data_IF_825547029558
#
_entry.id   IF_825547029558
#
_cell.length_a   1.000
_cell.length_b   1.000
_cell.length_c   1.000
_cell.angle_alpha   90.00
_cell.angle_beta   90.00
_cell.angle_gamma   90.00
#
_symmetry.space_group_name_H-M   'P 1'
#
loop_
_entity.id
_entity.type
_entity.pdbx_description
1 polymer ?
#
# COMPACT_ATOMS: atom_id res chain seq x y z
N UNK A 1 1.62 -29.36 73.33
CA UNK A 1 1.91 -30.29 72.22
C UNK A 1 0.46 -30.73 71.65
N UNK A 2 0.26 -32.11 72.51
CA UNK A 2 -1.46 -32.22 71.71
C UNK A 2 -2.87 -31.44 71.74
N UNK A 3 -2.45 -30.68 73.07
CA UNK A 3 -3.64 -29.80 72.96
C UNK A 3 -3.95 -28.50 72.05
N UNK A 4 -2.71 -27.99 71.80
CA UNK A 4 -2.06 -27.03 71.19
C UNK A 4 -2.68 -27.35 69.91
N UNK A 5 -2.02 -28.61 68.97
CA UNK A 5 -2.43 -28.81 67.55
C UNK A 5 -4.06 -29.27 67.64
N UNK A 6 -4.74 -29.32 68.71
CA UNK A 6 -6.19 -29.52 68.18
C UNK A 6 -6.88 -27.75 68.15
N UNK A 7 -6.76 -27.04 69.20
CA UNK A 7 -6.72 -25.92 68.69
C UNK A 7 -6.61 -25.78 67.30
N UNK A 8 -5.34 -25.52 66.86
CA UNK A 8 -5.17 -24.79 65.28
C UNK A 8 -5.80 -25.83 64.19
N UNK A 9 -6.51 -27.30 64.34
CA UNK A 9 -7.03 -27.98 64.03
C UNK A 9 -8.58 -26.99 64.16
N UNK A 10 -8.78 -26.75 64.82
CA UNK A 10 -10.31 -26.20 65.45
C UNK A 10 -10.27 -25.21 64.24
N UNK A 11 -9.48 -24.00 64.88
CA UNK A 11 -9.21 -22.79 64.13
C UNK A 11 -9.13 -22.71 62.40
N UNK A 12 -8.16 -23.67 61.71
CA UNK A 12 -8.36 -24.03 60.56
C UNK A 12 -9.71 -24.37 59.99
N UNK A 13 -10.37 -25.30 60.95
CA UNK A 13 -11.86 -25.96 60.24
C UNK A 13 -13.24 -24.82 60.12
N UNK A 14 -12.41 -23.87 61.02
CA UNK A 14 -13.52 -22.25 61.44
C UNK A 14 -13.47 -21.94 59.77
N UNK A 15 -12.22 -21.68 59.55
CA UNK A 15 -11.47 -20.58 58.65
C UNK A 15 -12.42 -21.02 57.38
N UNK A 16 -12.26 -22.59 57.58
CA UNK A 16 -12.02 -23.00 56.12
C UNK A 16 -13.76 -23.44 55.87
N UNK A 17 -14.73 -23.60 56.87
CA UNK A 17 -15.71 -23.51 57.14
C UNK A 17 -16.80 -21.62 56.43
N UNK A 18 -15.83 -21.05 57.43
CA UNK A 18 -16.00 -19.87 56.56
C UNK A 18 -15.67 -19.50 55.12
N UNK A 19 -14.89 -19.61 54.21
CA UNK A 19 -14.37 -19.64 53.30
C UNK A 19 -15.31 -20.47 52.52
N UNK A 20 -16.05 -21.66 52.83
CA UNK A 20 -17.01 -22.31 51.75
C UNK A 20 -18.04 -21.76 52.11
N UNK A 21 -18.42 -21.25 53.25
CA UNK A 21 -19.71 -20.45 53.24
C UNK A 21 -19.88 -19.43 51.94
N UNK A 22 -18.87 -18.22 52.64
CA UNK A 22 -18.82 -17.25 51.68
C UNK A 22 -18.77 -18.01 49.88
N UNK A 23 -17.99 -18.86 49.48
CA UNK A 23 -18.43 -19.45 48.64
C UNK A 23 -19.85 -19.71 47.88
N UNK A 24 -20.13 -20.80 48.81
CA UNK A 24 -21.84 -20.96 48.93
C UNK A 24 -22.66 -19.87 48.34
N UNK A 25 -22.23 -18.59 49.48
CA UNK A 25 -23.28 -17.60 49.46
C UNK A 25 -23.07 -16.53 48.05
N UNK A 26 -21.65 -16.73 47.48
CA UNK A 26 -21.06 -16.24 46.07
C UNK A 26 -20.51 -17.43 45.70
N UNK A 27 -21.76 -17.65 44.66
CA UNK A 27 -20.95 -18.71 43.66
C UNK A 27 -20.54 -18.51 42.38
N UNK A 28 -20.96 -17.11 41.98
CA UNK A 28 -20.90 -16.64 40.47
C UNK A 28 -19.68 -15.40 40.99
N UNK A 29 -19.09 -15.83 41.90
CA UNK A 29 -18.26 -14.55 42.14
C UNK A 29 -16.65 -14.92 41.34
N UNK A 30 -16.95 -14.23 39.93
CA UNK A 30 -15.66 -14.36 39.18
C UNK A 30 -14.58 -13.61 40.01
N UNK A 31 -13.80 -14.03 40.42
CA UNK A 31 -12.41 -12.97 40.81
C UNK A 31 -11.97 -12.98 39.35
N UNK A 32 -12.15 -11.33 39.16
CA UNK A 32 -11.91 -10.63 38.32
C UNK A 32 -11.16 -10.83 37.30
N UNK A 33 -11.34 -11.57 36.19
CA UNK A 33 -10.36 -12.90 35.38
C UNK A 33 -9.22 -11.53 34.81
N UNK A 34 -7.93 -11.60 34.73
CA UNK A 34 -6.94 -11.09 34.16
C UNK A 34 -7.55 -11.11 32.46
N UNK A 35 -8.18 -12.36 32.31
CA UNK A 35 -8.67 -12.27 30.65
C UNK A 35 -9.91 -11.27 30.82
N UNK A 36 -10.72 -10.25 31.10
CA UNK A 36 -11.32 -9.56 30.80
C UNK A 36 -10.89 -8.57 30.09
N UNK A 37 -9.96 -7.77 31.19
CA UNK A 37 -9.31 -6.82 30.75
C UNK A 37 -8.57 -6.79 29.17
N UNK A 38 -7.85 -8.05 29.19
CA UNK A 38 -7.03 -8.57 27.89
C UNK A 38 -8.14 -8.66 26.61
N UNK A 39 -9.62 -9.20 26.76
CA UNK A 39 -10.28 -9.30 25.63
C UNK A 39 -10.65 -7.45 25.25
N UNK A 40 -10.92 -6.97 26.39
CA UNK A 40 -11.74 -5.73 26.14
C UNK A 40 -10.18 -4.84 25.16
N UNK A 41 -8.92 -5.12 25.86
CA UNK A 41 -8.01 -4.08 24.66
C UNK A 41 -7.67 -4.94 23.70
N UNK A 42 -8.08 -6.32 23.25
CA UNK A 42 -8.04 -6.74 22.16
C UNK A 42 -9.03 -6.26 21.12
N UNK A 43 -10.06 -5.93 21.59
CA UNK A 43 -11.43 -5.26 21.10
C UNK A 43 -10.99 -4.21 20.45
N UNK A 44 -10.10 -3.27 21.03
CA UNK A 44 -9.40 -2.21 20.56
C UNK A 44 -9.01 -2.39 19.36
N UNK A 45 -9.31 -1.90 18.28
CA UNK A 45 -8.42 -1.86 16.77
C UNK A 45 -7.61 -0.56 16.74
N UNK A 46 -6.15 -0.86 16.79
CA UNK A 46 -5.15 0.27 16.92
C UNK A 46 -5.46 0.65 15.60
N UNK A 47 -6.22 1.77 15.21
CA UNK A 47 -6.15 2.88 14.01
C UNK A 47 -4.58 3.29 13.75
N UNK A 48 -4.45 2.55 12.66
CA UNK A 48 -3.06 2.81 11.96
C UNK A 48 -3.65 3.36 10.68
N UNK A 49 -3.47 4.86 10.47
CA UNK A 49 -3.30 5.40 9.37
C UNK A 49 -2.50 5.39 8.10
N UNK A 50 -3.35 4.56 6.94
CA UNK A 50 -2.44 4.13 5.57
C UNK A 50 -3.29 5.57 4.61
N UNK A 51 -2.54 5.68 3.69
CA UNK A 51 -3.06 6.32 2.19
C UNK A 51 -4.19 4.92 1.74
N UNK A 52 -4.97 5.73 1.09
CA UNK A 52 -5.72 5.04 0.45
C UNK A 52 -5.09 4.25 -0.99
N UNK A 53 -3.61 4.59 -1.58
CA UNK A 53 -2.82 3.91 -2.26
C UNK A 53 -2.03 3.08 -1.52
N UNK A 54 -1.72 3.46 -0.28
CA UNK A 54 -1.01 2.44 0.91
C UNK A 54 -1.50 0.88 0.56
N UNK A 55 -3.12 0.75 0.48
CA UNK A 55 -4.05 -0.13 0.40
C UNK A 55 -3.56 -1.26 2.03
N UNK A 56 -2.94 -0.43 2.89
CA UNK A 56 -3.40 -0.81 4.32
C UNK A 56 -1.71 -1.48 4.34
N UNK A 57 -0.78 -0.94 4.21
CA UNK A 57 0.37 -1.56 3.76
C UNK A 57 0.92 -2.41 2.82
N UNK A 58 0.16 -2.34 2.05
CA UNK A 58 0.52 -3.58 0.44
C UNK A 58 1.15 -2.86 -0.46
N UNK A 59 1.20 -1.59 -0.92
CA UNK A 59 2.01 -0.59 -1.84
C UNK A 59 2.42 0.71 -0.85
N UNK A 60 3.57 1.29 -1.37
CA UNK A 60 3.99 2.40 -1.15
C UNK A 60 3.41 2.89 -2.02
N UNK A 61 3.16 4.25 -1.34
CA UNK A 61 2.54 5.97 -2.26
C UNK A 61 3.82 6.71 -2.09
N UNK A 62 4.50 6.51 -2.73
CA UNK A 62 5.74 7.40 -3.22
C UNK A 62 5.71 8.45 -4.29
N UNK A 63 3.97 9.04 -4.27
CA UNK A 63 3.65 10.23 -5.45
C UNK A 63 3.87 11.24 -5.00
N UNK A 64 4.13 11.65 -4.08
CA UNK A 64 4.33 12.92 -3.41
C UNK A 64 5.87 13.14 -3.32
N UNK A 65 6.99 12.08 -3.10
CA UNK A 65 8.09 11.79 -3.31
C UNK A 65 8.06 11.75 -4.92
N UNK A 66 7.90 11.67 -5.74
CA UNK A 66 7.91 11.95 -6.97
C UNK A 66 7.88 13.29 -7.63
N UNK A 67 6.38 13.96 -7.18
CA UNK A 67 6.60 15.29 -7.14
C UNK A 67 7.28 16.56 -6.61
N UNK A 68 8.03 15.73 -5.70
CA UNK A 68 9.29 16.82 -4.72
C UNK A 68 10.39 16.24 -5.72
N UNK A 69 10.70 15.36 -6.35
CA UNK A 69 11.61 14.90 -7.28
C UNK A 69 11.37 16.09 -8.49
N UNK A 70 10.20 15.55 -9.15
CA UNK A 70 10.25 16.24 -10.97
C UNK A 70 10.12 17.55 -10.27
N UNK A 71 9.67 18.43 -9.13
CA UNK A 71 9.80 19.71 -9.16
C UNK A 71 11.00 20.19 -8.71
N UNK A 72 12.49 19.57 -8.05
CA UNK A 72 13.62 19.80 -7.83
C UNK A 72 14.07 20.46 -9.04
N UNK A 73 14.88 21.49 -9.07
CA UNK A 73 15.41 22.42 -10.17
C UNK A 73 17.04 21.58 -10.40
N UNK A 74 17.29 21.12 -9.84
CA UNK A 74 19.18 20.80 -9.78
C UNK A 74 19.04 19.37 -9.49
N UNK A 75 18.27 18.48 -9.44
CA UNK A 75 18.72 17.11 -9.41
C UNK A 75 17.27 16.15 -10.23
N UNK A 76 16.30 17.26 -9.59
CA UNK A 76 15.05 16.12 -10.38
C UNK A 76 15.46 16.47 -11.72
N UNK A 77 14.32 15.55 -12.48
CA UNK A 77 13.91 15.18 -13.66
C UNK A 77 12.30 15.62 -14.26
N UNK A 78 11.84 16.26 -14.74
CA UNK A 78 10.44 16.65 -15.26
C UNK A 78 9.87 15.20 -16.21
N UNK A 79 10.72 15.04 -17.09
CA UNK A 79 9.87 13.99 -17.84
C UNK A 79 10.12 12.53 -17.46
N UNK A 80 10.51 12.48 -16.11
CA UNK A 80 10.75 11.26 -15.74
C UNK A 80 9.14 10.75 -15.41
N UNK A 81 8.26 10.00 -15.78
CA UNK A 81 7.04 9.08 -15.42
C UNK A 81 7.06 8.38 -13.90
N UNK A 82 6.13 8.48 -13.26
CA UNK A 82 6.22 7.42 -12.28
C UNK A 82 6.56 6.07 -12.25
N UNK A 83 6.33 5.57 -13.40
CA UNK A 83 6.77 4.30 -13.27
C UNK A 83 8.35 4.15 -13.32
N UNK A 84 9.12 4.70 -14.07
CA UNK A 84 10.44 4.99 -14.32
C UNK A 84 11.06 5.57 -13.39
N UNK A 85 10.25 6.68 -12.23
CA UNK A 85 10.66 6.85 -11.18
C UNK A 85 10.85 5.86 -9.94
N UNK A 86 10.13 4.84 -9.66
CA UNK A 86 9.86 3.38 -8.84
C UNK A 86 11.50 2.86 -9.23
N UNK A 87 11.66 2.91 -10.66
CA UNK A 87 12.82 2.06 -10.91
C UNK A 87 13.83 2.86 -10.61
N UNK A 88 14.02 3.94 -10.46
CA UNK A 88 15.46 4.81 -10.70
C UNK A 88 15.47 5.38 -9.01
N UNK A 89 14.81 5.70 -8.31
CA UNK A 89 14.63 6.86 -7.12
C UNK A 89 15.64 6.33 -6.02
N UNK A 90 16.13 4.56 -6.09
CA UNK A 90 16.96 4.65 -5.25
C UNK A 90 18.52 4.30 -5.68
N UNK A 91 18.93 4.60 -7.12
CA UNK A 91 19.97 5.06 -8.03
C UNK A 91 20.15 6.21 -7.91
N UNK A 92 21.15 6.62 -6.70
CA UNK A 92 21.79 7.42 -6.27
C UNK A 92 22.75 8.36 -7.34
N UNK A 93 23.22 7.08 -8.44
CA UNK A 93 24.64 7.24 -9.10
C UNK A 93 24.06 8.45 -10.09
N UNK A 94 23.08 8.44 -10.70
CA UNK A 94 22.19 9.31 -11.46
C UNK A 94 22.42 10.99 -11.45
N UNK A 95 22.36 10.92 -10.26
CA UNK A 95 22.60 12.52 -9.68
C UNK A 95 23.85 13.29 -9.82
N UNK A 96 24.52 13.95 -10.41
CA UNK A 96 25.47 15.05 -10.33
C UNK A 96 26.11 15.36 -8.82
N UNK A 97 27.11 14.66 -8.44
CA UNK A 97 27.70 15.43 -6.98
C UNK A 97 27.46 16.48 -6.61
N UNK A 98 27.33 17.44 -7.56
CA UNK A 98 27.29 19.10 -7.64
C UNK A 98 25.69 19.35 -6.93
N UNK A 99 25.31 18.43 -7.62
CA UNK A 99 23.66 18.60 -7.24
C UNK A 99 23.26 17.71 -5.65
N UNK A 100 23.98 16.60 -5.53
CA UNK A 100 23.89 16.35 -3.92
C UNK A 100 24.24 16.91 -2.71
N UNK A 101 25.61 18.41 -2.65
CA UNK A 101 25.86 18.74 -2.30
C UNK A 101 24.39 20.14 -2.11
N UNK A 102 23.01 19.88 -1.94
CA UNK A 102 22.54 21.37 -1.73
C UNK A 102 21.48 20.61 -0.71
N UNK A 103 21.28 21.49 0.09
CA UNK A 103 19.96 21.57 1.24
C UNK A 103 18.95 21.18 0.42
N UNK A 104 18.58 21.32 -0.25
CA UNK A 104 17.25 20.52 -0.83
C UNK A 104 17.23 19.31 -1.29
N UNK A 105 18.11 18.59 -1.96
CA UNK A 105 18.29 17.50 -1.99
C UNK A 105 18.47 16.32 -0.94
N UNK A 106 19.02 17.11 0.45
CA UNK A 106 18.92 16.69 2.25
C UNK A 106 17.96 16.15 2.26
N UNK A 107 16.86 17.49 2.12
CA UNK A 107 15.47 17.65 2.86
C UNK A 107 14.57 16.46 2.08
N UNK A 108 15.01 16.33 0.66
CA UNK A 108 14.12 14.90 0.06
C UNK A 108 14.59 14.04 0.13
N UNK A 109 15.80 13.75 0.79
CA UNK A 109 16.20 12.21 1.11
C UNK A 109 15.62 12.23 2.63
N UNK A 110 15.91 13.04 3.62
CA UNK A 110 15.06 13.55 4.94
C UNK A 110 13.29 12.88 4.53
N UNK A 111 12.54 13.23 4.15
CA UNK A 111 11.24 13.29 3.81
C UNK A 111 11.05 11.83 3.36
N UNK A 112 12.02 11.28 2.06
CA UNK A 112 11.79 9.74 1.98
C UNK A 112 12.48 8.84 2.97
N UNK A 113 13.20 9.24 3.72
CA UNK A 113 13.62 8.26 4.74
C UNK A 113 12.33 8.32 6.05
N UNK A 114 12.04 8.93 6.21
CA UNK A 114 10.89 9.71 7.71
C UNK A 114 9.49 9.25 6.35
N UNK A 115 9.42 9.09 5.72
CA UNK A 115 8.14 8.47 5.09
C UNK A 115 8.38 6.82 4.87
N UNK A 116 9.43 6.12 4.22
CA UNK A 116 10.09 4.55 4.77
C UNK A 116 9.95 4.04 6.09
N UNK A 117 10.66 4.80 6.89
CA UNK A 117 10.78 4.24 7.92
C UNK A 117 9.51 4.67 8.45
N UNK A 118 8.42 5.31 8.83
CA UNK A 118 6.72 5.70 9.21
C UNK A 118 6.42 4.45 8.54
N UNK A 119 6.47 4.07 7.35
CA UNK A 119 5.41 3.02 6.56
C UNK A 119 5.69 1.44 7.12
N UNK A 120 7.39 1.48 7.22
CA UNK A 120 7.74 0.38 7.46
C UNK A 120 7.35 -0.21 8.91
N UNK A 121 7.02 0.77 9.73
CA UNK A 121 6.50 0.94 11.40
C UNK A 121 5.27 0.43 11.34
N UNK A 122 4.37 1.04 10.42
CA UNK A 122 3.12 1.07 10.50
C UNK A 122 2.55 -0.32 9.42
N UNK A 123 3.33 -0.99 8.53
CA UNK A 123 2.94 -1.99 8.05
C UNK A 123 3.68 -3.28 9.05
N UNK A 124 4.94 -3.18 9.01
CA UNK A 124 5.13 -4.17 10.12
C UNK A 124 5.41 -3.82 11.71
N UNK A 125 4.27 -3.67 12.12
CA UNK A 125 4.38 -3.02 13.73
C UNK A 125 4.98 -4.56 14.87
N UNK A 126 5.06 -5.48 14.65
CA UNK A 126 6.26 -6.18 15.28
C UNK A 126 7.79 -6.50 14.95
N UNK A 127 7.70 -6.21 13.93
CA UNK A 127 9.05 -5.78 13.63
C UNK A 127 10.03 -4.59 13.92
N UNK A 128 11.12 -4.84 14.22
CA UNK A 128 11.89 -3.56 14.74
C UNK A 128 12.74 -3.32 13.70
N UNK A 129 12.66 -1.96 13.27
CA UNK A 129 13.87 -1.15 12.32
C UNK A 129 14.91 -0.73 13.08
N UNK A 130 15.10 -0.39 14.08
CA UNK A 130 16.37 -0.03 15.40
C UNK A 130 17.49 -0.69 15.01
N UNK A 131 17.25 -1.95 15.23
CA UNK A 131 18.62 -2.96 15.55
C UNK A 131 19.18 -2.86 13.90
N UNK A 132 18.28 -3.16 12.44
CA UNK A 132 19.09 -3.09 11.84
C UNK A 132 19.73 -1.77 11.13
N UNK A 133 18.62 -0.87 11.50
CA UNK A 133 19.19 0.70 11.13
C UNK A 133 20.08 0.93 11.94
N UNK A 134 20.73 0.99 12.89
CA UNK A 134 22.11 0.54 13.74
C UNK A 134 23.14 0.07 13.10
N UNK A 135 22.77 -1.36 13.11
CA UNK A 135 23.71 -2.16 11.81
C UNK A 135 24.48 -1.18 10.97
N UNK A 136 23.36 -0.68 10.20
CA UNK A 136 24.27 -0.21 9.13
C UNK A 136 24.39 1.45 9.09
N UNK A 137 24.15 2.02 10.02
CA UNK A 137 24.46 3.17 10.44
C UNK A 137 26.12 2.79 10.97
N UNK A 138 26.47 2.23 11.92
CA UNK A 138 28.24 1.50 12.22
C UNK A 138 28.91 0.93 10.84
N UNK A 139 28.36 0.41 10.00
CA UNK A 139 28.71 -0.10 8.94
C UNK A 139 29.12 0.80 8.01
N UNK A 140 28.45 1.85 7.43
CA UNK A 140 28.49 2.60 7.31
C UNK A 140 29.56 4.15 7.98
N UNK A 141 29.60 4.15 8.72
CA UNK A 141 30.65 4.67 9.93
C UNK A 141 32.04 4.15 9.73
N UNK A 142 32.35 2.60 9.52
CA UNK A 142 33.39 1.63 9.10
C UNK A 142 33.77 2.50 7.65
N UNK A 143 33.24 2.04 7.21
CA UNK A 143 33.20 2.47 5.54
C UNK A 143 33.62 3.86 5.15
N UNK A 144 33.11 4.65 5.84
CA UNK A 144 33.05 6.18 5.51
C UNK A 144 34.65 6.67 5.71
N UNK A 145 35.10 5.94 7.25
CA UNK A 145 36.33 6.04 7.41
C UNK A 145 37.47 5.65 7.03
N UNK A 146 37.23 4.25 5.66
CA UNK A 146 38.19 3.84 4.84
C UNK A 146 37.96 4.66 3.41
N UNK A 147 36.89 5.59 3.44
CA UNK A 147 36.59 5.68 2.19
C UNK A 147 35.82 5.20 0.67
N UNK A 148 35.15 3.92 1.36
CA UNK A 148 34.46 2.52 0.59
C UNK A 148 33.55 3.01 0.04
N UNK A 149 32.82 4.22 0.79
CA UNK A 149 31.25 4.80 0.30
C UNK A 149 31.22 5.13 -1.18
N UNK A 150 30.13 4.19 -1.68
CA UNK A 150 30.32 4.60 -3.35
C UNK A 150 29.67 5.66 -3.49
N UNK A 151 30.40 6.83 -4.97
CA UNK A 151 29.86 7.66 -4.96
C UNK A 151 30.50 8.79 -3.99
N UNK A 152 31.31 8.40 -2.54
CA UNK A 152 31.81 9.23 -1.57
C UNK A 152 32.95 8.98 -0.98
N UNK A 153 33.83 8.19 -2.05
CA UNK A 153 35.39 7.94 -1.64
C UNK A 153 36.39 9.49 -1.55
N UNK A 154 35.73 10.62 -2.10
CA UNK A 154 36.24 12.04 -1.73
C UNK A 154 35.71 13.02 -0.33
N UNK A 155 34.97 11.81 0.03
CA UNK A 155 34.28 13.06 1.43
C UNK A 155 33.22 13.97 0.96
N UNK A 156 32.72 14.48 -0.23
CA UNK A 156 32.26 15.36 -1.06
C UNK A 156 33.04 16.58 -0.99
N UNK A 157 34.34 16.98 -0.19
CA UNK A 157 35.17 17.44 0.05
C UNK A 157 36.02 17.91 -1.94
N UNK A 158 35.78 17.59 -2.58
CA UNK A 158 36.79 17.59 -3.98
C UNK A 158 37.79 16.39 -4.15
N UNK A 159 38.39 16.80 -5.19
CA UNK A 159 39.98 15.90 -5.78
C UNK A 159 40.73 16.16 -4.30
N UNK A 160 41.20 15.24 -3.25
CA UNK A 160 42.10 15.82 -2.60
C UNK A 160 43.72 15.91 -3.30
N UNK A 161 44.63 15.78 -2.85
CA UNK A 161 46.03 16.17 -3.22
C UNK A 161 46.79 14.97 -3.41
N UNK A 162 46.12 13.88 -2.05
CA UNK A 162 46.19 12.70 -2.00
C UNK A 162 45.76 11.60 -3.33
N UNK A 163 44.27 11.39 -3.60
CA UNK A 163 43.96 10.74 -4.35
C UNK A 163 44.56 10.94 -5.98
N UNK A 164 45.44 11.98 -6.25
CA UNK A 164 45.77 12.97 -7.89
C UNK A 164 47.55 11.82 -7.82
N UNK A 165 47.91 11.72 -6.87
CA UNK A 165 50.01 11.13 -7.21
C UNK A 165 50.08 9.91 -7.48
N UNK A 166 48.60 9.17 -7.75
CA UNK A 166 48.93 7.52 -8.08
C UNK A 166 48.10 7.57 -9.30
N UNK A 167 47.69 8.77 -10.05
CA UNK A 167 46.64 8.32 -11.24
C UNK A 167 47.58 8.24 -12.48
N UNK A 168 47.06 7.25 -13.37
CA UNK A 168 48.56 6.54 -14.59
C UNK A 168 48.47 7.87 -15.31
N UNK A 169 46.99 8.45 -15.51
CA UNK A 169 46.85 9.46 -16.17
C UNK A 169 47.44 10.71 -16.20
N UNK A 170 47.72 10.79 -15.23
CA UNK A 170 48.42 12.35 -14.96
C UNK A 170 49.71 12.65 -15.44
N UNK A 171 49.80 13.33 -16.19
CA UNK A 171 50.95 14.06 -17.68
C UNK A 171 52.00 14.37 -16.45
N UNK A 172 53.12 13.86 -16.48
CA UNK A 172 54.29 14.66 -15.68
C UNK A 172 54.75 16.08 -16.65
N UNK A 173 54.36 16.98 -15.16
CA UNK A 173 54.37 18.22 -16.05
C UNK A 173 55.63 18.71 -16.03
N UNK A 174 57.05 17.89 -15.37
CA UNK A 174 58.08 18.55 -14.68
C UNK A 174 58.82 18.42 -16.77
N UNK A 175 58.67 17.67 -17.35
CA UNK A 175 59.11 17.51 -18.27
C UNK A 175 58.84 18.81 -19.65
N UNK A 176 57.71 19.32 -19.62
CA UNK A 176 57.41 20.76 -20.59
C UNK A 176 57.80 21.77 -19.82
N UNK A 177 58.16 22.57 -20.78
CA UNK A 177 58.92 23.85 -20.69
C UNK A 177 57.59 24.71 -21.26
N UNK A 178 57.02 24.58 -22.44
CA UNK A 178 56.12 25.55 -22.13
C UNK A 178 54.45 24.91 -22.45
N UNK A 179 53.05 25.75 -22.90
CA UNK A 179 52.21 25.28 -23.14
C UNK A 179 51.74 24.31 -24.30
N UNK A 180 52.78 25.00 -25.09
CA UNK A 180 53.06 24.56 -26.80
C UNK A 180 53.53 23.12 -27.17
N UNK A 181 54.55 22.87 -26.17
CA UNK A 181 54.93 21.30 -25.87
C UNK A 181 54.14 20.36 -25.52
N UNK A 182 53.35 20.97 -24.72
CA UNK A 182 52.05 19.79 -24.18
C UNK A 182 50.81 19.85 -25.39
N UNK A 183 50.53 20.69 -26.27
CA UNK A 183 49.91 20.51 -27.47
C UNK A 183 49.80 19.41 -28.39
N UNK A 184 51.40 18.73 -28.39
CA UNK A 184 51.83 17.64 -28.91
C UNK A 184 51.53 16.46 -27.98
N UNK A 185 51.32 16.49 -26.81
CA UNK A 185 50.51 15.43 -26.31
C UNK A 185 49.23 14.58 -26.74
N UNK A 186 48.36 15.63 -26.88
CA UNK A 186 47.40 15.42 -28.05
C UNK A 186 46.10 16.03 -27.01
N UNK A 187 45.19 16.68 -27.63
CA UNK A 187 43.99 17.21 -26.76
C UNK A 187 43.19 16.34 -25.99
N UNK A 188 43.09 15.37 -26.07
CA UNK A 188 42.09 14.48 -25.42
C UNK A 188 43.25 13.21 -24.10
N UNK A 189 44.62 13.28 -24.26
CA UNK A 189 45.25 13.32 -22.50
C UNK A 189 45.08 14.52 -22.11
N UNK A 190 45.47 15.72 -22.29
CA UNK A 190 45.31 17.02 -21.66
C UNK A 190 44.27 17.28 -21.11
N UNK A 191 43.19 17.16 -22.28
CA UNK A 191 41.27 16.92 -21.50
C UNK A 191 41.14 16.10 -20.13
N UNK A 192 41.74 14.32 -20.71
CA UNK A 192 41.90 13.70 -19.61
C UNK A 192 42.51 14.27 -17.91
N UNK A 193 43.61 14.51 -18.14
CA UNK A 193 44.06 15.02 -17.05
C UNK A 193 43.44 16.75 -16.74
N UNK A 194 43.32 17.14 -17.16
CA UNK A 194 42.36 18.62 -16.38
C UNK A 194 41.43 18.27 -15.52
N UNK A 195 40.32 16.92 -16.30
CA UNK A 195 39.25 16.29 -15.42
C UNK A 195 39.72 15.66 -14.44
N UNK A 196 40.99 14.61 -14.77
CA UNK A 196 41.38 14.32 -12.88
C UNK A 196 42.16 15.63 -12.27
N UNK A 197 42.31 16.43 -12.80
CA UNK A 197 42.65 17.26 -11.79
C UNK A 197 41.54 18.59 -11.12
N UNK A 198 40.26 17.78 -11.66
CA UNK A 198 38.56 18.98 -11.17
C UNK A 198 38.77 19.98 -12.22
N UNK A 199 39.63 20.22 -13.15
CA UNK A 199 39.62 21.47 -13.93
C UNK A 199 38.45 21.64 -14.85
N UNK A 200 37.90 22.73 -15.50
CA UNK A 200 37.35 23.29 -16.44
C UNK A 200 38.40 22.59 -17.90
N UNK A 201 37.68 21.45 -18.79
CA UNK A 201 38.07 20.66 -19.73
C UNK A 201 37.80 21.31 -21.05
N UNK A 202 36.96 22.65 -21.15
CA UNK A 202 36.06 23.07 -22.23
C UNK A 202 37.13 24.35 -22.77
N UNK A 203 37.27 24.95 -24.17
CA UNK A 203 38.08 25.35 -24.86
C UNK A 203 38.80 25.05 -25.85
N UNK A 204 39.91 25.75 -26.58
CA UNK A 204 40.80 25.43 -27.87
C UNK A 204 42.09 24.56 -26.97
N UNK A 205 42.49 23.31 -27.85
CA UNK A 205 43.73 23.25 -27.19
C UNK A 205 44.66 23.83 -26.87
N UNK A 206 44.97 24.65 -27.38
CA UNK A 206 46.10 25.73 -26.40
C UNK A 206 45.36 26.46 -25.12
N UNK A 207 44.45 26.52 -25.10
CA UNK A 207 43.55 27.09 -23.80
C UNK A 207 43.90 25.87 -22.81
N UNK A 208 43.11 24.33 -22.85
CA UNK A 208 43.38 23.46 -22.35
C UNK A 208 45.19 23.37 -21.59
N UNK A 209 46.02 23.02 -22.70
CA UNK A 209 47.57 23.37 -22.16
C UNK A 209 47.46 24.33 -21.16
N UNK A 210 47.51 25.50 -21.45
CA UNK A 210 47.75 26.78 -20.99
C UNK A 210 46.77 26.30 -19.41
N UNK A 211 45.85 26.26 -19.09
CA UNK A 211 45.41 25.69 -17.74
C UNK A 211 45.98 24.81 -17.14
N UNK A 212 46.73 23.50 -17.96
CA UNK A 212 47.22 22.20 -17.37
C UNK A 212 48.56 22.76 -16.83
N UNK A 213 49.12 23.74 -17.57
CA UNK A 213 50.07 24.41 -17.37
C UNK A 213 50.46 25.12 -15.90
N UNK A 214 49.17 25.79 -16.07
CA UNK A 214 49.24 26.66 -14.84
C UNK A 214 48.90 25.93 -13.07
N UNK A 215 48.88 24.52 -13.33
CA UNK A 215 48.87 23.82 -12.24
C UNK A 215 50.55 23.62 -11.85
N UNK A 216 51.41 23.95 -12.90
CA UNK A 216 52.96 23.52 -12.56
C UNK A 216 53.40 23.98 -11.19
N UNK A 217 53.76 23.27 -10.29
CA UNK A 217 54.71 23.77 -8.90
C UNK A 217 53.31 24.45 -8.20
N UNK A 218 51.62 23.95 -8.29
CA UNK A 218 51.69 25.03 -7.57
C UNK A 218 50.34 24.14 -7.10
N UNK A 219 50.25 24.33 -5.26
CA UNK A 219 49.53 23.34 -4.70
C UNK A 219 48.07 23.60 -5.33
N UNK A 220 46.42 22.57 -5.39
CA UNK A 220 45.33 22.73 -5.60
C UNK A 220 44.72 23.64 -5.07
N UNK A 221 44.81 24.31 -3.68
CA UNK A 221 44.01 24.90 -3.19
C UNK A 221 44.47 26.74 -3.51
N UNK A 222 45.59 26.67 -4.29
CA UNK A 222 46.31 28.38 -4.56
C UNK A 222 45.53 28.38 -5.76
N UNK A 223 45.34 27.28 -6.54
CA UNK A 223 44.58 28.53 -7.97
C UNK A 223 43.04 28.55 -7.72
N UNK A 224 42.84 29.23 -8.82
CA UNK A 224 42.02 30.32 -8.88
C UNK A 224 40.41 29.12 -9.27
N UNK A 225 39.40 29.55 -8.49
CA UNK A 225 37.99 28.53 -8.05
C UNK A 225 37.59 28.89 -9.41
N UNK A 226 37.96 30.17 -10.44
CA UNK A 226 37.31 29.91 -11.61
C UNK A 226 37.20 28.71 -12.84
N UNK A 227 38.73 28.41 -12.61
CA UNK A 227 39.25 27.59 -13.44
C UNK A 227 39.17 25.84 -12.77
N UNK A 228 38.26 25.75 -11.50
CA UNK A 228 37.83 24.20 -11.26
C UNK A 228 36.19 24.16 -11.89
N UNK A 229 35.90 23.10 -12.15
CA UNK A 229 34.62 22.34 -12.98
C UNK A 229 33.91 22.64 -11.57
N UNK A 230 32.67 22.61 -12.14
CA UNK A 230 31.25 23.07 -10.98
C UNK A 230 31.34 21.61 -10.05
N UNK A 231 30.90 21.88 -8.62
CA UNK A 231 31.54 21.20 -7.53
C UNK A 231 32.76 20.61 -7.08
N UNK A 232 33.79 20.48 -8.17
CA UNK A 232 35.30 20.24 -7.82
C UNK A 232 35.92 21.45 -7.18
N UNK A 233 35.58 22.31 -6.68
CA UNK A 233 36.47 23.49 -6.13
C UNK A 233 36.91 22.95 -5.09
N UNK A 234 38.15 23.20 -4.86
CA UNK A 234 38.94 23.11 -3.22
C UNK A 234 38.31 24.01 -2.17
N UNK A 235 38.43 23.55 -0.94
CA UNK A 235 37.80 24.17 0.53
C UNK A 235 38.92 24.67 0.59
N UNK A 236 38.52 26.29 1.51
CA UNK A 236 39.75 27.36 1.52
C UNK A 236 40.23 27.64 3.24
N UNK A 237 39.18 27.04 4.20
CA UNK A 237 39.53 26.93 5.37
C UNK A 237 38.73 25.95 6.04
N UNK A 238 39.57 25.62 7.40
CA UNK A 238 38.78 24.33 8.28
C UNK A 238 37.76 24.60 8.67
N UNK A 239 36.83 25.24 8.71
CA UNK A 239 35.46 25.45 8.61
C UNK A 239 34.45 25.19 7.70
N UNK A 240 34.43 25.55 6.53
CA UNK A 240 34.40 25.15 5.26
C UNK A 240 34.69 23.61 5.00
N UNK A 241 35.36 23.29 5.33
CA UNK A 241 35.89 21.93 5.01
C UNK A 241 35.27 21.18 6.00
N UNK A 242 34.93 21.46 7.34
CA UNK A 242 34.24 20.49 8.47
C UNK A 242 32.42 20.75 8.10
N UNK A 243 31.98 22.26 7.87
CA UNK A 243 30.60 21.97 7.04
C UNK A 243 30.47 21.36 6.16
N UNK A 244 31.26 21.21 5.00
CA UNK A 244 31.43 20.31 3.37
C UNK A 244 30.86 18.93 3.76
N UNK A 245 32.30 18.40 4.91
CA UNK A 245 32.09 17.24 5.32
C UNK A 245 31.24 16.70 6.51
N UNK A 246 30.28 17.62 7.05
CA UNK A 246 29.21 17.29 8.08
C UNK A 246 28.09 17.05 6.78
N UNK A 247 27.87 17.87 5.88
CA UNK A 247 26.79 17.71 5.29
C UNK A 247 27.09 16.23 4.33
N UNK A 248 28.24 16.32 3.45
CA UNK A 248 28.43 15.27 2.68
C UNK A 248 28.00 13.86 3.63
N UNK A 249 28.78 13.51 4.52
CA UNK A 249 28.68 12.26 5.43
C UNK A 249 27.05 12.30 5.65
N UNK A 250 26.44 12.95 6.20
CA UNK A 250 24.54 13.23 6.55
C UNK A 250 23.67 12.41 5.18
N UNK A 251 24.35 13.43 4.02
CA UNK A 251 23.73 13.04 3.01
C UNK A 251 24.21 11.53 2.48
N UNK A 252 25.41 11.06 2.48
CA UNK A 252 25.64 10.08 2.46
C UNK A 252 25.18 8.54 3.00
N UNK A 253 25.39 8.92 4.44
CA UNK A 253 24.15 7.94 5.34
C UNK A 253 22.65 8.14 5.23
N UNK A 254 21.93 8.69 4.95
CA UNK A 254 20.67 8.71 4.03
C UNK A 254 20.75 7.99 2.92
N UNK A 255 21.10 8.28 2.04
CA UNK A 255 21.59 7.70 0.86
C UNK A 255 22.17 5.53 1.19
N UNK A 256 22.68 5.99 1.52
CA UNK A 256 22.83 4.23 2.48
C UNK A 256 21.66 3.95 3.01
N UNK A 257 20.73 4.54 4.08
CA UNK A 257 19.70 3.62 5.32
C UNK A 257 18.43 4.02 4.17
N UNK A 258 18.72 4.49 3.13
CA UNK A 258 17.17 4.45 2.37
C UNK A 258 17.79 2.94 1.57
N UNK A 259 18.59 2.90 1.05
CA UNK A 259 19.27 1.68 0.51
C UNK A 259 18.98 0.55 1.34
N UNK A 260 18.80 0.27 2.27
CA UNK A 260 18.96 -0.39 3.14
C UNK A 260 17.51 -0.71 3.48
N UNK A 261 16.70 0.17 3.97
CA UNK A 261 15.30 0.28 3.76
C UNK A 261 14.44 -0.21 2.40
N UNK A 262 14.89 -0.61 1.49
CA UNK A 262 14.32 -0.01 0.35
C UNK A 262 14.58 -1.89 0.16
N UNK A 263 16.12 -2.53 0.64
CA UNK A 263 16.03 -4.06 0.02
C UNK A 263 15.09 -4.68 1.05
N UNK A 264 15.24 -4.02 2.75
CA UNK A 264 13.80 -5.09 3.44
C UNK A 264 12.33 -4.66 2.37
N UNK A 265 12.51 -3.64 2.11
CA UNK A 265 11.01 -3.83 1.21
C UNK A 265 10.86 -4.14 -0.37
N UNK A 266 11.64 -4.37 -0.55
CA UNK A 266 11.98 -4.95 -1.79
C UNK A 266 10.58 -5.88 -2.54
N UNK A 267 10.08 -6.37 -2.12
CA UNK A 267 8.70 -7.02 -2.34
C UNK A 267 7.49 -6.08 -2.62
N UNK A 268 7.27 -4.89 -1.65
CA UNK A 268 6.37 -4.83 -1.28
C UNK A 268 6.52 -3.18 -2.60
N UNK A 269 7.87 -2.58 -3.06
CA UNK A 269 8.72 -2.18 -3.94
C UNK A 269 7.50 -2.78 -5.81
N UNK A 270 8.44 -4.06 -5.65
CA UNK A 270 7.80 -4.94 -6.80
C UNK A 270 6.35 -5.05 -6.86
N UNK A 271 5.35 -4.86 -5.93
CA UNK A 271 4.09 -5.32 -5.91
C UNK A 271 3.63 -3.55 -6.35
N UNK A 272 4.41 -2.47 -5.83
CA UNK A 272 3.63 -1.51 -5.95
C UNK A 272 3.95 -0.62 -7.66
N UNK A 273 5.14 -1.32 -7.86
CA UNK A 273 5.43 -1.67 -9.51
C UNK A 273 4.15 -2.16 -10.50
N UNK A 274 3.86 -3.64 -10.31
CA UNK A 274 2.99 -3.99 -10.64
C UNK A 274 1.74 -3.48 -10.50
N UNK A 275 1.45 -2.89 -9.63
CA UNK A 275 -0.07 -2.57 -8.88
C UNK A 275 -0.43 -0.95 -9.82
N UNK A 276 1.02 -0.17 -10.16
CA UNK A 276 1.00 0.57 -10.90
C UNK A 276 0.89 0.39 -12.49
N UNK A 277 1.77 -0.38 -12.92
CA UNK A 277 1.48 -1.12 -14.27
C UNK A 277 0.21 -1.54 -14.47
N UNK A 278 -0.71 -2.34 -13.83
CA UNK A 278 -1.90 -2.72 -13.65
C UNK A 278 -2.77 -1.40 -13.91
N UNK A 279 -2.99 -0.38 -13.21
CA UNK A 279 -3.37 0.69 -12.76
C UNK A 279 -3.29 1.59 -14.07
N UNK A 280 -2.13 1.84 -14.79
CA UNK A 280 -1.83 2.22 -16.07
C UNK A 280 -2.79 1.52 -17.57
N UNK A 281 -2.81 0.57 -17.38
CA UNK A 281 -3.53 -0.18 -18.18
C UNK A 281 -4.98 -0.67 -18.36
N UNK A 282 -5.48 -0.85 -16.98
CA UNK A 282 -6.96 -0.79 -16.55
C UNK A 282 -8.13 0.16 -17.34
N UNK A 283 -9.17 -0.42 -17.49
CA UNK A 283 -10.09 0.08 -17.56
C UNK A 283 -11.27 0.84 -16.48
N UNK A 284 -11.86 2.25 -16.62
CA UNK A 284 -12.25 3.01 -15.81
C UNK A 284 -13.26 2.11 -14.61
N UNK A 285 -14.17 1.25 -15.49
CA UNK A 285 -14.85 0.35 -14.45
C UNK A 285 -14.06 -0.74 -13.66
N UNK A 286 -12.15 -1.14 -14.58
CA UNK A 286 -11.99 -2.35 -13.51
C UNK A 286 -11.64 -1.68 -12.41
N UNK A 287 -10.97 -0.53 -12.40
CA UNK A 287 -10.22 0.62 -11.73
C UNK A 287 -10.89 1.03 -10.31
N UNK A 288 -12.45 1.42 -10.56
CA UNK A 288 -13.18 1.30 -9.34
C UNK A 288 -13.57 -0.22 -8.91
N UNK A 289 -14.45 -1.25 -9.91
CA UNK A 289 -13.99 -2.55 -9.25
C UNK A 289 -13.03 -3.00 -7.91
N UNK A 290 -11.87 -2.37 -8.19
CA UNK A 290 -10.68 -2.60 -7.97
C UNK A 290 -10.54 -1.96 -6.28
N UNK A 291 -10.88 -0.71 -6.42
CA UNK A 291 -10.82 0.08 -5.17
C UNK A 291 -12.16 0.10 -3.77
N UNK A 292 -13.00 -0.51 -5.06
CA UNK A 292 -14.06 -1.34 -4.40
C UNK A 292 -13.72 -2.69 -3.39
N UNK A 293 -12.97 -3.41 -4.33
CA UNK A 293 -12.25 -4.62 -3.61
C UNK A 293 -11.57 -4.47 -2.56
N UNK A 294 -10.99 -3.43 -2.90
CA UNK A 294 -9.63 -3.19 -2.13
C UNK A 294 -10.29 -2.60 -0.36
N UNK A 295 -11.54 -1.68 -0.80
CA UNK A 295 -11.80 -1.37 0.55
C UNK A 295 -12.62 -1.90 0.87
N UNK A 296 -13.50 -3.42 0.95
CA UNK A 296 -14.06 -4.21 1.37
C UNK A 296 -13.58 -5.37 1.97
N UNK A 297 -11.89 -5.51 1.12
CA UNK A 297 -11.01 -6.23 2.36
C UNK A 297 -10.68 -5.65 3.46
N UNK A 298 -10.69 -4.45 3.16
CA UNK A 298 -10.04 -3.44 4.65
C UNK A 298 -10.69 -3.21 5.42
N UNK A 299 -12.28 -3.59 5.35
CA UNK A 299 -13.55 -4.46 6.83
C UNK A 299 -13.65 -5.67 6.46
N UNK A 300 -13.04 -6.83 5.56
CA UNK A 300 -13.52 -7.99 5.80
C UNK A 300 -13.03 -9.16 7.23
N UNK A 301 -12.45 -8.32 8.20
CA UNK A 301 -12.21 -9.09 9.28
C UNK A 301 -13.35 -9.77 10.35
N UNK A 302 -14.66 -9.35 9.99
CA UNK A 302 -15.74 -9.78 10.63
C UNK A 302 -16.70 -10.74 10.07
N UNK A 303 -16.28 -12.36 9.86
CA UNK A 303 -17.03 -13.38 9.77
C UNK A 303 -16.25 -14.37 10.17
N UNK A 304 -16.46 -14.44 11.74
CA UNK A 304 -15.55 -15.56 12.51
C UNK A 304 -16.25 -15.47 13.70
N UNK A 305 -17.62 -15.21 13.99
CA UNK A 305 -17.94 -15.20 15.56
C UNK A 305 -19.56 -15.75 15.10
N UNK A 306 -19.60 -16.10 16.39
CA UNK A 306 -20.55 -17.08 16.99
C UNK A 306 -21.82 -16.12 17.03
N UNK A 307 -23.23 -16.41 16.63
CA UNK A 307 -24.36 -15.89 16.73
C UNK A 307 -25.21 -15.87 18.56
N UNK A 308 -24.66 -14.67 18.91
CA UNK A 308 -25.56 -15.02 19.96
C UNK A 308 -25.70 -13.36 20.29
N UNK A 309 -27.40 -13.17 20.13
CA UNK A 309 -28.04 -11.56 20.74
C UNK A 309 -27.43 -11.45 22.24
N UNK A 310 -26.49 -10.38 22.50
CA UNK A 310 -26.53 -9.50 23.49
C UNK A 310 -26.74 -8.11 23.17
N UNK A 311 -27.70 -7.50 23.79
CA UNK A 311 -28.20 -6.27 24.02
C UNK A 311 -26.97 -5.35 23.91
N UNK A 312 -27.28 -4.22 22.78
CA UNK A 312 -26.49 -2.76 22.66
C UNK A 312 -26.86 -2.15 23.85
N UNK A 313 -25.61 -1.99 24.67
CA UNK A 313 -25.56 -1.03 25.67
C UNK A 313 -23.83 0.01 25.59
N UNK A 314 -23.44 0.57 24.71
CA UNK A 314 -22.37 1.46 25.20
C UNK A 314 -22.24 2.79 24.19
N UNK A 315 -22.65 4.22 24.26
CA UNK A 315 -21.71 5.46 24.07
C UNK A 315 -21.26 5.68 22.41
N UNK A 316 -22.06 6.33 21.63
CA UNK A 316 -20.90 6.18 20.46
C UNK A 316 -21.95 8.09 20.38
N UNK A 317 -20.58 8.77 20.42
CA UNK A 317 -20.48 10.85 20.40
C UNK A 317 -22.40 11.08 19.57
N UNK A 318 -23.29 11.29 20.14
CA UNK A 318 -24.25 12.00 19.21
C UNK A 318 -23.93 13.45 18.41
N UNK A 319 -23.51 12.72 17.47
CA UNK A 319 -23.42 14.19 16.06
C UNK A 319 -24.83 14.39 16.31
N UNK A 320 -25.49 15.64 16.54
CA UNK A 320 -26.60 15.61 16.30
C UNK A 320 -27.19 15.92 14.83
N UNK A 321 -27.93 15.20 14.41
CA UNK A 321 -28.54 14.49 13.41
C UNK A 321 -30.42 15.40 13.39
N UNK A 322 -30.27 16.30 13.11
CA UNK A 322 -31.52 17.16 13.61
C UNK A 322 -32.86 16.32 12.38
N UNK A 323 -32.45 16.47 11.23
CA UNK A 323 -33.25 15.63 10.29
C UNK A 323 -33.33 14.06 10.22
N UNK A 324 -32.45 13.46 10.96
CA UNK A 324 -32.34 11.75 10.58
C UNK A 324 -31.35 11.29 9.42
N UNK A 325 -30.76 12.08 8.34
CA UNK A 325 -30.86 12.01 6.95
C UNK A 325 -29.75 11.13 7.48
N UNK A 326 -29.79 9.63 6.26
CA UNK A 326 -28.68 9.27 6.37
C UNK A 326 -26.92 9.41 5.68
N UNK A 327 -26.44 9.35 6.83
CA UNK A 327 -24.49 9.81 6.84
C UNK A 327 -23.94 9.01 5.32
N UNK A 328 -23.12 10.12 4.72
CA UNK A 328 -22.32 9.85 3.67
C UNK A 328 -21.34 8.87 4.29
N UNK A 329 -20.62 8.86 2.92
CA UNK A 329 -19.28 8.13 3.36
C UNK A 329 -18.79 8.63 4.66
N UNK A 330 -18.09 9.96 5.00
CA UNK A 330 -17.64 10.85 5.37
C UNK A 330 -17.76 10.69 6.71
N UNK A 331 -19.24 10.20 6.94
CA UNK A 331 -19.43 10.35 9.16
C UNK A 331 -20.33 11.43 9.16
N UNK A 332 -20.44 12.04 7.72
CA UNK A 332 -21.53 13.32 8.18
C UNK A 332 -22.66 13.19 7.55
N UNK A 333 -23.75 14.11 7.99
CA UNK A 333 -24.98 13.94 7.06
C UNK A 333 -24.81 14.12 5.81
N UNK A 334 -25.44 13.50 4.73
CA UNK A 334 -25.51 14.26 3.30
C UNK A 334 -26.15 15.42 3.22
N UNK A 335 -25.56 16.09 2.61
CA UNK A 335 -26.44 17.58 2.13
C UNK A 335 -27.83 17.26 1.61
N UNK A 336 -28.65 17.80 1.98
CA UNK A 336 -30.25 17.68 2.19
C UNK A 336 -30.46 17.64 0.57
N UNK A 337 -29.97 19.02 -0.30
CA UNK A 337 -29.97 18.82 -1.85
C UNK A 337 -29.50 17.51 -2.75
N UNK A 338 -28.58 16.81 -2.04
CA UNK A 338 -27.85 15.53 -3.17
C UNK A 338 -28.70 14.81 -2.03
N UNK A 339 -28.94 14.33 -0.91
CA UNK A 339 -30.22 13.27 -0.48
C UNK A 339 -31.38 13.56 -1.39
N UNK A 340 -32.38 14.64 -1.92
CA UNK A 340 -33.23 15.05 -2.96
C UNK A 340 -32.86 14.53 -4.61
N UNK A 341 -31.60 15.24 -4.71
CA UNK A 341 -31.17 14.86 -6.21
C UNK A 341 -31.36 13.38 -6.58
N UNK A 342 -30.58 12.52 -5.66
CA UNK A 342 -30.59 11.02 -6.14
C UNK A 342 -32.09 9.59 -5.53
N UNK A 343 -32.64 10.86 -4.94
CA UNK A 343 -34.23 10.12 -4.41
C UNK A 343 -33.81 9.50 -3.33
N UNK A 344 -32.77 9.78 -2.74
CA UNK A 344 -32.53 8.81 -1.44
C UNK A 344 -33.87 9.06 -0.32
N UNK A 345 -34.52 10.11 -0.24
CA UNK A 345 -35.48 10.26 0.32
C UNK A 345 -37.25 9.55 -0.05
N UNK A 346 -36.87 9.42 -0.59
CA UNK A 346 -38.16 7.97 -1.40
C UNK A 346 -37.98 6.75 -0.51
N UNK A 347 -39.02 6.11 0.30
CA UNK A 347 -39.37 4.97 0.35
C UNK A 347 -39.81 3.82 -0.59
N UNK A 348 -38.73 2.76 -0.57
CA UNK A 348 -39.52 1.71 -1.45
C UNK A 348 -39.67 0.36 -0.52
N UNK A 349 -41.04 -0.19 -0.56
CA UNK A 349 -40.86 -1.33 0.35
C UNK A 349 -41.07 -3.12 -0.09
N UNK A 350 -40.08 -4.12 -0.17
CA UNK A 350 -40.18 -5.57 -0.50
C UNK A 350 -40.88 -6.48 0.19
N UNK A 351 -41.96 -6.50 -0.23
CA UNK A 351 -43.12 -8.08 0.73
C UNK A 351 -42.29 -9.44 0.71
N UNK A 352 -41.55 -9.50 -0.80
CA UNK A 352 -40.49 -10.52 -0.96
C UNK A 352 -39.44 -10.38 0.35
N UNK A 353 -39.36 -9.36 0.66
CA UNK A 353 -37.97 -9.08 1.52
C UNK A 353 -38.46 -9.03 2.75
N UNK A 354 -39.92 -9.20 3.39
CA UNK A 354 -40.40 -9.40 4.78
C UNK A 354 -40.78 -8.24 5.19
N UNK A 355 -41.19 -6.87 4.12
CA UNK A 355 -41.76 -5.66 4.12
C UNK A 355 -40.27 -4.67 4.37
N UNK A 356 -39.21 -5.35 3.63
CA UNK A 356 -38.02 -4.37 4.52
C UNK A 356 -38.09 -3.35 3.67
N UNK A 357 -37.63 -2.01 4.13
CA UNK A 357 -37.74 -0.37 3.19
C UNK A 357 -36.28 -0.41 2.41
N UNK A 358 -36.62 -0.23 1.60
CA UNK A 358 -35.27 0.39 0.25
C UNK A 358 -35.50 1.70 0.69
N UNK A 359 -34.28 2.80 0.66
CA UNK A 359 -33.97 4.03 0.79
C UNK A 359 -33.88 4.44 -1.04
N UNK A 360 -34.39 5.35 -1.61
CA UNK A 360 -33.70 5.56 -2.94
C UNK A 360 -33.79 4.29 -3.97
N UNK A 361 -34.60 5.23 -5.33
CA UNK A 361 -34.50 3.96 -6.17
C UNK A 361 -33.31 3.01 -6.97
N UNK A 362 -32.21 3.55 -6.79
CA UNK A 362 -30.96 2.76 -7.25
C UNK A 362 -30.93 1.37 -5.77
N UNK A 363 -30.65 1.50 -4.80
CA UNK A 363 -30.99 0.64 -3.69
C UNK A 363 -31.94 -0.25 -4.14
N UNK A 364 -32.93 0.13 -4.43
CA UNK A 364 -34.09 -0.70 -4.79
C UNK A 364 -33.93 -1.53 -5.82
N UNK A 365 -33.42 -1.09 -6.51
CA UNK A 365 -32.87 -1.66 -8.03
C UNK A 365 -31.35 -2.83 -7.66
N UNK A 366 -30.69 -2.56 -6.76
CA UNK A 366 -29.32 -3.53 -6.53
C UNK A 366 -30.04 -4.67 -5.86
N UNK A 367 -30.99 -4.05 -4.96
CA UNK A 367 -32.02 -5.57 -3.76
C UNK A 367 -32.31 -6.77 -4.40
N UNK A 368 -32.64 -6.75 -5.74
CA UNK A 368 -33.32 -7.87 -6.29
C UNK A 368 -31.87 -8.79 -6.77
N UNK A 369 -30.86 -8.59 -6.81
CA UNK A 369 -29.63 -9.42 -7.01
C UNK A 369 -28.98 -9.79 -5.36
N UNK A 370 -29.76 -9.24 -4.38
CA UNK A 370 -28.82 -9.44 -3.15
C UNK A 370 -29.61 -10.58 -2.69
N UNK A 371 -28.29 -10.96 -1.51
CA UNK A 371 -29.01 -12.13 -0.62
C UNK A 371 -30.58 -12.60 0.11
N UNK A 372 -30.65 -11.45 0.62
CA UNK A 372 -32.37 -11.57 1.00
C UNK A 372 -33.21 -11.52 0.07
N UNK A 373 -33.49 -10.97 -1.31
CA UNK A 373 -34.66 -10.87 -1.88
C UNK A 373 -34.28 -12.77 -2.46
N UNK A 374 -32.87 -12.73 -3.26
CA UNK A 374 -32.67 -14.67 -3.77
C UNK A 374 -33.43 -15.35 -2.69
N UNK A 375 -33.20 -15.10 -1.45
CA UNK A 375 -33.51 -16.17 -0.85
C UNK A 375 -34.86 -16.33 -0.12
N UNK A 376 -35.51 -14.57 -0.92
CA UNK A 376 -37.10 -14.94 -0.52
C UNK A 376 -37.71 -15.38 -1.44
N UNK A 377 -37.39 -15.28 -2.95
CA UNK A 377 -37.71 -16.42 -3.66
C UNK A 377 -37.46 -17.19 -4.30
N UNK A 378 -36.20 -18.16 -3.40
CA UNK A 378 -36.05 -19.12 -3.31
C UNK A 378 -37.18 -19.85 -1.69
N UNK A 379 -37.65 -19.36 -1.13
CA UNK A 379 -38.67 -19.92 -0.07
C UNK A 379 -40.08 -19.61 -0.98
N UNK A 380 -40.24 -18.80 -1.93
CA UNK A 380 -41.69 -19.21 -2.43
C UNK A 380 -41.48 -20.13 -3.88
N UNK A 381 -40.50 -20.59 -3.83
CA UNK A 381 -40.07 -21.41 -4.99
C UNK A 381 -40.03 -21.45 -6.04
N UNK A 382 -40.06 -19.59 -6.68
CA UNK A 382 -39.62 -18.77 -7.67
C UNK A 382 -38.44 -18.71 -7.98
N UNK A 383 -37.83 -19.02 -9.22
CA UNK A 383 -36.93 -19.36 -10.00
C UNK A 383 -36.29 -17.42 -9.85
N UNK A 384 -35.43 -16.89 -9.63
CA UNK A 384 -35.33 -15.26 -8.86
C UNK A 384 -34.47 -15.28 -10.60
N UNK A 385 -35.36 -14.82 -11.61
CA UNK A 385 -34.79 -14.19 -13.22
C UNK A 385 -35.06 -12.55 -13.46
N UNK A 386 -34.75 -12.27 -14.19
CA UNK A 386 -34.75 -10.67 -14.57
C UNK A 386 -36.01 -10.55 -14.93
N UNK A 387 -37.18 -11.42 -14.93
CA UNK A 387 -38.46 -10.81 -16.11
C UNK A 387 -39.46 -10.96 -14.05
N UNK A 388 -38.62 -11.06 -12.87
CA UNK A 388 -38.99 -10.58 -11.89
C UNK A 388 -38.98 -9.71 -10.92
N UNK A 389 -38.01 -8.96 -11.51
CA UNK A 389 -37.57 -7.09 -11.32
C UNK A 389 -38.70 -6.45 -11.71
N UNK A 390 -38.64 -5.69 -10.24
CA UNK A 390 -39.31 -4.42 -9.86
C UNK A 390 -40.87 -5.32 -9.77
N UNK A 391 -40.70 -6.60 -9.32
CA UNK A 391 -42.28 -7.19 -8.70
C UNK A 391 -41.69 -7.21 -6.91
N UNK A 392 -42.76 -6.19 -6.24
CA UNK A 392 -42.16 -6.59 -4.59
C UNK A 392 -43.66 -7.24 -3.98
N UNK A 393 -44.61 -7.64 -4.51
CA UNK A 393 -45.80 -8.12 -3.34
C UNK A 393 -45.88 -9.86 -4.06
N UNK A 394 -45.85 -10.34 -2.84
CA UNK A 394 -45.61 -11.64 -3.21
C UNK A 394 -47.14 -12.58 -4.04
N UNK A 395 -47.89 -12.22 -3.49
CA UNK A 395 -49.31 -12.55 -4.86
C UNK A 395 -48.65 -12.46 -6.61
N UNK A 396 -48.17 -10.81 -6.10
CA UNK A 396 -48.24 -10.49 -7.81
C UNK A 396 -46.82 -11.74 -8.33
N UNK A 397 -45.94 -11.87 -8.09
CA UNK A 397 -44.83 -12.98 -8.59
C UNK A 397 -45.37 -14.00 -8.26
N UNK A 398 -46.25 -14.44 -7.73
CA UNK A 398 -47.08 -16.17 -7.73
C UNK A 398 -48.16 -15.82 -9.10
N UNK A 399 -48.57 -14.79 -9.26
CA UNK A 399 -49.51 -14.61 -10.25
C UNK A 399 -48.81 -14.17 -11.96
N UNK A 400 -47.70 -14.10 -11.86
CA UNK A 400 -46.40 -14.04 -13.11
C UNK A 400 -45.90 -15.22 -13.36
N UNK A 401 -45.87 -15.84 -12.11
CA UNK A 401 -45.28 -17.33 -12.82
C UNK A 401 -45.80 -18.58 -12.89
N UNK A 402 -47.34 -18.12 -12.39
CA UNK A 402 -48.30 -19.04 -12.76
C UNK A 402 -48.97 -18.83 -14.48
N UNK A 403 -48.65 -17.53 -14.94
CA UNK A 403 -48.69 -17.35 -16.48
C UNK A 403 -47.78 -17.98 -17.02
N UNK A 404 -46.44 -17.63 -16.49
CA UNK A 404 -45.34 -18.20 -17.21
C UNK A 404 -45.37 -19.55 -17.53
N UNK A 405 -45.63 -20.39 -16.35
CA UNK A 405 -45.75 -21.54 -16.47
C UNK A 405 -46.66 -22.08 -17.43
N UNK A 406 -47.92 -21.77 -17.58
CA UNK A 406 -49.30 -21.74 -18.42
C UNK A 406 -48.17 -21.65 -19.78
N UNK A 407 -47.83 -20.58 -20.52
CA UNK A 407 -46.97 -19.93 -21.06
C UNK A 407 -46.16 -20.93 -22.01
N UNK A 408 -45.66 -21.74 -20.95
CA UNK A 408 -43.94 -22.74 -21.39
C UNK A 408 -44.88 -23.78 -21.72
N UNK A 409 -45.93 -24.54 -20.50
CA UNK A 409 -46.63 -25.64 -21.47
C UNK A 409 -47.04 -25.85 -22.30
N UNK A 410 -47.77 -24.18 -22.90
CA UNK A 410 -48.29 -24.92 -23.86
C UNK A 410 -47.40 -24.11 -24.99
N UNK A 411 -45.79 -23.73 -24.87
CA UNK A 411 -45.11 -23.87 -26.21
C UNK A 411 -44.19 -24.84 -26.30
N UNK A 412 -44.25 -26.06 -25.32
CA UNK A 412 -43.05 -27.75 -25.49
C UNK A 412 -44.95 -28.84 -25.95
N UNK A 413 -43.73 -29.03 -27.19
CA UNK A 413 -44.52 -30.36 -27.68
C UNK A 413 -43.70 -31.32 -26.80
N UNK A 414 -44.51 -32.10 -26.20
CA UNK A 414 -43.76 -33.25 -25.18
C UNK A 414 -44.07 -34.38 -25.79
N UNK A 415 -43.08 -34.71 -26.33
CA UNK A 415 -42.98 -36.28 -27.57
C UNK A 415 -43.85 -36.86 -26.81
N UNK A 416 -43.41 -37.60 -25.49
CA UNK A 416 -43.67 -38.58 -24.66
C UNK A 416 -46.31 -39.01 -24.72
N UNK A 417 -46.32 -37.30 -24.70
CA UNK A 417 -47.86 -37.08 -24.48
C UNK A 417 -48.35 -36.62 -25.68
N UNK A 418 -47.68 -35.92 -26.79
CA UNK A 418 -48.32 -35.33 -28.31
C UNK A 418 -47.66 -36.31 -29.33
N UNK A 419 -46.52 -37.26 -29.30
CA UNK A 419 -46.26 -38.22 -30.61
C UNK A 419 -47.54 -39.66 -30.58
N UNK A 420 -48.04 -39.63 -30.87
CA UNK A 420 -49.15 -40.86 -31.40
C UNK A 420 -48.60 -41.85 -32.27
N UNK A 421 -48.35 -43.50 -31.58
CA UNK A 421 -48.20 -44.41 -32.47
C UNK A 421 -49.63 -44.98 -32.41
N UNK A 422 -49.63 -45.75 -33.62
CA UNK A 422 -50.68 -46.50 -34.07
C UNK A 422 -50.34 -48.15 -34.04
N UNK A 423 -51.29 -49.41 -33.11
CA UNK A 423 -51.04 -50.62 -33.17
C UNK A 423 -51.32 -51.34 -34.16
N UNK A 424 -51.11 -52.60 -34.45
CA UNK A 424 -51.60 -53.55 -35.15
C UNK A 424 -52.84 -53.44 -35.47
N UNK A 425 -52.94 -53.34 -34.66
CA UNK A 425 -55.13 -53.30 -35.17
C UNK A 425 -55.49 -51.97 -35.38
N UNK A 426 -55.04 -51.25 -35.37
CA UNK A 426 -55.25 -49.60 -35.81
C UNK A 426 -55.83 -48.53 -35.07
N UNK A 427 -55.47 -49.03 -33.84
CA UNK A 427 -55.60 -48.35 -32.79
C UNK A 427 -54.44 -47.57 -31.95
N UNK A 428 -55.11 -46.23 -31.72
CA UNK A 428 -53.82 -44.52 -31.60
C UNK A 428 -54.06 -44.31 -30.29
N UNK A 429 -52.18 -44.58 -29.72
CA UNK A 429 -52.12 -44.32 -28.06
C UNK A 429 -51.29 -43.45 -28.47
N UNK A 430 -51.05 -42.44 -27.30
CA UNK A 430 -49.85 -41.47 -27.23
C UNK A 430 -48.66 -42.35 -26.84
N UNK A 431 -47.24 -41.90 -27.32
CA UNK A 431 -46.24 -43.19 -27.16
C UNK A 431 -45.92 -43.64 -25.41
N UNK A 432 -46.45 -42.63 -24.60
CA UNK A 432 -46.15 -43.08 -23.34
C UNK A 432 -47.35 -44.62 -22.96
N UNK A 433 -48.44 -44.58 -23.29
CA UNK A 433 -49.63 -45.25 -23.66
C UNK A 433 -48.94 -46.42 -24.37
N UNK A 434 -48.24 -46.02 -25.37
CA UNK A 434 -48.42 -47.32 -26.60
C UNK A 434 -47.10 -48.34 -25.80
N UNK A 435 -46.02 -47.59 -25.34
CA UNK A 435 -44.72 -47.70 -24.96
C UNK A 435 -45.37 -48.85 -23.11
N UNK A 436 -45.98 -48.50 -22.47
CA UNK A 436 -46.13 -48.99 -21.12
C UNK A 436 -47.27 -50.31 -21.57
N UNK A 437 -48.20 -49.93 -22.45
CA UNK A 437 -48.85 -51.07 -23.26
C UNK A 437 -48.09 -52.34 -23.87
N UNK A 438 -47.32 -51.99 -24.36
CA UNK A 438 -46.39 -52.93 -25.12
C UNK A 438 -45.77 -53.69 -24.16
N UNK A 439 -44.55 -52.97 -22.99
CA UNK A 439 -44.41 -53.50 -21.76
C UNK A 439 -44.93 -54.66 -21.36
N UNK A 440 -46.21 -54.53 -21.18
CA UNK A 440 -47.46 -55.38 -20.78
C UNK A 440 -47.66 -56.37 -21.28
N UNK A 441 -47.24 -56.12 -22.76
CA UNK A 441 -47.33 -56.93 -23.30
C UNK A 441 -49.53 -57.50 -23.79
N UNK A 442 -49.87 -56.31 -24.04
CA UNK A 442 -51.14 -55.50 -24.24
C UNK A 442 -51.30 -55.20 -25.66
N UNK A 443 -50.06 -55.11 -26.76
CA UNK A 443 -50.46 -54.80 -27.83
C UNK A 443 -49.55 -55.49 -28.89
#
# INVERSE_FOLDING_TARGET
MAAENQEVYSLFYERLKEARDYHRRHPDLELASVDKDEEEFLKSRPRVDFSGEEAQGRFLDLHDVHRSFTNAPKFGNKDLSYLDFLGMFCDFRSIPKPSKLNQEYKAYLEDLDEYLVGFYGRSQPLASLGAPLAAVEKEFDEMWERGEVEDWEDKGLGASTSQVKDNPKLIDLEDFESAGDLEAVGGDRIKEALVALGLKAGGSLSQKAERLMATKGKALEELDRKLFAKGKKPVRNAEEAQRRLSLSKAIALLECRIRALMQLMEKTLSDTKKQVEKKATSTYEELVADMEELQDRGQGDDQGGDGTDNEDDENDNIIYNPLNIPVGFDGKPIPYWLYKLHGLNQEFKCEICGNFSYWGRRAFEKHFNEARHLHGMKCLGIPNSKIFSEVTKIDEAYALWENMKKKNSAVGFTQDEDEEFEDADGNVYNKKTYIDLQRQGLL
#
